data_IF_540635479750
#
_entry.id   IF_540635479750
#
_cell.length_a   1.000
_cell.length_b   1.000
_cell.length_c   1.000
_cell.angle_alpha   90.00
_cell.angle_beta   90.00
_cell.angle_gamma   90.00
#
_symmetry.space_group_name_H-M   'P 1'
#
loop_
_entity.id
_entity.type
_entity.pdbx_description
1 polymer ?
#
# COMPACT_ATOMS: atom_id res chain seq x y z
N UNK A 1 12.80 -11.93 -12.75
CA UNK A 1 12.19 -10.64 -12.93
C UNK A 1 12.30 -9.73 -11.98
N UNK A 2 13.26 -10.20 -10.79
CA UNK A 2 13.90 -8.84 -10.06
C UNK A 2 15.34 -9.29 -10.09
N UNK A 3 15.98 -8.32 -11.98
CA UNK A 3 17.00 -8.58 -11.70
C UNK A 3 17.78 -7.12 -12.71
N UNK A 4 17.39 -6.36 -12.28
CA UNK A 4 18.74 -5.25 -12.76
C UNK A 4 18.19 -3.86 -11.95
N UNK A 5 19.13 -4.48 -10.30
CA UNK A 5 19.49 -2.86 -9.64
C UNK A 5 19.86 -2.21 -10.23
N UNK A 6 19.51 -1.10 -10.65
CA UNK A 6 20.00 0.57 -11.35
C UNK A 6 20.75 0.80 -9.88
N UNK A 7 21.79 1.32 -9.75
CA UNK A 7 22.77 1.62 -8.89
C UNK A 7 22.31 2.92 -8.19
N UNK A 8 21.58 2.34 -7.07
CA UNK A 8 20.62 3.59 -6.71
C UNK A 8 20.96 4.05 -5.17
N UNK A 9 22.09 3.14 -4.42
CA UNK A 9 22.53 3.11 -3.51
C UNK A 9 21.12 1.95 -2.34
N UNK A 10 19.76 1.65 -2.71
CA UNK A 10 19.06 1.04 -2.27
C UNK A 10 19.35 -0.36 -2.62
N UNK A 11 19.19 -1.25 -1.45
CA UNK A 11 19.06 -2.55 -1.16
C UNK A 11 17.72 -2.91 -1.00
N UNK A 12 17.05 -3.75 -1.64
CA UNK A 12 16.40 -4.82 -1.28
C UNK A 12 16.23 -5.80 -0.05
N UNK A 13 16.12 -6.03 1.26
CA UNK A 13 16.28 -6.22 1.86
C UNK A 13 15.09 -8.12 2.48
N UNK A 14 14.24 -8.07 2.72
CA UNK A 14 13.37 -8.74 2.55
C UNK A 14 11.83 -8.96 2.61
N UNK A 15 10.84 -9.79 2.31
CA UNK A 15 9.26 -10.19 2.33
C UNK A 15 8.93 -10.50 3.68
N UNK A 16 8.03 -9.85 3.91
CA UNK A 16 7.45 -10.33 5.31
C UNK A 16 6.07 -10.84 5.30
N UNK A 17 5.16 -11.78 5.56
CA UNK A 17 3.68 -12.22 5.92
C UNK A 17 3.22 -11.74 7.31
N UNK A 18 2.55 -11.02 7.18
CA UNK A 18 2.08 -10.51 8.51
C UNK A 18 0.28 -11.07 8.47
N UNK A 19 0.25 -11.76 7.24
CA UNK A 19 -1.61 -12.11 7.18
C UNK A 19 -2.29 -11.45 7.68
N UNK A 20 -2.34 -9.87 7.49
CA UNK A 20 -3.43 -8.86 8.24
C UNK A 20 -3.82 -9.07 9.71
N UNK A 21 -2.74 -9.55 10.56
CA UNK A 21 -2.91 -9.60 11.93
C UNK A 21 -1.72 -8.76 12.13
N UNK A 22 -2.35 -7.89 13.15
CA UNK A 22 -1.51 -6.24 13.52
C UNK A 22 -0.28 -6.88 14.34
N UNK A 23 -0.56 -7.71 15.00
CA UNK A 23 0.47 -8.02 16.25
C UNK A 23 1.81 -8.53 14.72
N UNK A 24 1.47 -9.39 14.79
CA UNK A 24 2.49 -9.82 13.35
C UNK A 24 2.93 -8.50 12.49
N UNK A 25 2.49 -7.78 12.03
CA UNK A 25 2.86 -6.46 11.39
C UNK A 25 3.68 -5.85 12.32
N UNK A 26 3.57 -5.64 13.49
CA UNK A 26 3.86 -5.21 14.27
C UNK A 26 4.99 -5.43 14.75
N UNK A 27 5.50 -6.74 15.19
CA UNK A 27 6.33 -7.27 15.42
C UNK A 27 7.52 -7.36 14.13
N UNK A 28 6.83 -7.49 13.25
CA UNK A 28 8.01 -7.21 11.93
C UNK A 28 8.40 -6.18 11.71
N UNK A 29 7.86 -5.29 11.61
CA UNK A 29 8.27 -3.82 11.76
C UNK A 29 9.24 -3.53 12.58
N UNK A 30 9.02 -3.83 13.73
CA UNK A 30 10.12 -3.37 15.18
C UNK A 30 11.24 -3.76 14.72
N UNK A 31 11.32 -5.31 14.65
CA UNK A 31 12.52 -6.41 14.15
C UNK A 31 13.20 -5.54 13.32
N UNK A 32 12.57 -5.21 12.20
CA UNK A 32 12.85 -4.63 10.88
C UNK A 32 14.14 -3.48 11.04
N UNK A 33 13.60 -2.29 11.67
CA UNK A 33 14.00 -1.26 12.24
C UNK A 33 15.23 -1.26 13.45
N UNK A 34 14.97 -2.76 14.04
CA UNK A 34 16.12 -2.99 15.38
C UNK A 34 17.59 -3.95 14.82
N UNK A 35 17.16 -4.20 13.58
CA UNK A 35 18.07 -5.21 12.90
C UNK A 35 19.21 -4.65 11.98
N UNK A 36 17.99 -3.39 11.36
CA UNK A 36 18.87 -2.63 10.17
C UNK A 36 18.71 -1.22 10.19
N UNK A 37 20.18 -0.89 10.96
CA UNK A 37 20.10 0.75 11.49
C UNK A 37 20.32 1.73 9.97
N UNK A 38 20.31 0.87 8.76
CA UNK A 38 20.06 1.96 7.78
C UNK A 38 18.92 1.47 7.13
N UNK A 39 18.22 1.26 7.86
CA UNK A 39 16.57 0.79 7.35
C UNK A 39 15.93 2.25 6.90
N UNK A 40 15.69 2.66 6.19
CA UNK A 40 15.09 3.80 5.15
C UNK A 40 13.80 3.71 4.61
N UNK A 41 12.95 2.68 4.38
CA UNK A 41 11.39 2.35 4.04
C UNK A 41 10.92 1.15 3.98
N UNK A 42 9.32 1.32 3.59
CA UNK A 42 8.95 0.00 3.88
C UNK A 42 7.43 0.04 2.54
N UNK A 43 7.20 -0.99 2.19
CA UNK A 43 5.71 -0.97 1.32
C UNK A 43 5.50 -2.22 1.91
N UNK A 44 3.84 -1.37 2.06
CA UNK A 44 3.00 -2.55 2.50
C UNK A 44 1.60 -3.04 1.79
N UNK A 45 1.60 -4.03 0.92
CA UNK A 45 0.59 -4.26 0.43
C UNK A 45 -0.62 -4.95 1.39
N UNK A 46 -0.58 -5.13 2.66
CA UNK A 46 -1.78 -5.77 3.24
C UNK A 46 -2.13 -4.91 4.12
N UNK A 47 -3.66 -5.06 5.10
CA UNK A 47 -4.22 -4.54 5.57
C UNK A 47 -4.00 -3.86 6.73
N UNK A 48 -2.73 -3.57 7.07
CA UNK A 48 -2.13 -3.04 8.59
C UNK A 48 -1.36 -1.98 8.33
N UNK A 49 -1.71 -1.18 7.74
CA UNK A 49 -1.44 0.46 7.56
C UNK A 49 -1.45 1.10 8.66
N UNK A 50 -2.85 1.17 9.36
CA UNK A 50 -2.77 1.65 10.94
C UNK A 50 -1.57 1.12 11.77
N UNK A 51 -1.68 -0.13 11.85
CA UNK A 51 -0.84 -0.61 12.91
C UNK A 51 0.79 -0.58 12.80
N UNK A 52 1.65 -0.27 11.33
CA UNK A 52 2.79 0.09 10.87
C UNK A 52 2.67 1.22 11.28
N UNK A 53 1.48 2.47 11.00
CA UNK A 53 1.55 4.30 11.20
C UNK A 53 1.86 3.95 12.17
N UNK A 54 1.12 3.32 13.52
CA UNK A 54 1.30 3.65 15.11
C UNK A 54 2.61 3.25 15.40
N UNK A 55 3.12 1.95 14.74
CA UNK A 55 4.69 2.00 15.26
C UNK A 55 5.80 3.20 14.49
N UNK A 56 5.23 3.69 13.58
CA UNK A 56 6.66 4.64 12.52
C UNK A 56 6.40 5.90 13.66
N UNK A 57 5.02 6.39 14.09
CA UNK A 57 5.17 7.20 14.74
C UNK A 57 5.20 7.06 16.22
N UNK A 58 5.53 6.05 17.14
CA UNK A 58 6.11 6.01 18.26
C UNK A 58 7.90 6.06 18.01
N UNK A 59 8.22 5.54 16.65
CA UNK A 59 9.60 5.32 16.79
C UNK A 59 10.76 6.31 16.63
N UNK A 60 11.63 6.66 17.54
CA UNK A 60 12.50 7.82 17.13
C UNK A 60 12.88 8.00 15.97
N UNK A 61 13.30 6.79 14.66
CA UNK A 61 13.56 6.79 13.37
C UNK A 61 12.07 7.12 12.82
N UNK A 62 11.47 6.84 12.77
CA UNK A 62 9.89 6.29 12.28
C UNK A 62 10.05 7.74 11.38
N UNK A 63 9.66 8.94 11.26
CA UNK A 63 9.96 10.26 10.79
C UNK A 63 10.68 10.68 9.26
N UNK A 64 11.66 9.29 9.42
CA UNK A 64 13.04 9.40 8.42
C UNK A 64 12.45 7.97 7.70
N UNK A 65 11.37 7.27 7.37
CA UNK A 65 11.19 6.04 7.17
C UNK A 65 10.04 6.09 5.89
N UNK A 66 10.48 6.20 5.12
CA UNK A 66 9.88 6.24 3.46
C UNK A 66 8.83 5.05 4.04
N UNK A 67 7.50 5.24 4.05
CA UNK A 67 6.36 4.36 3.95
C UNK A 67 5.02 4.61 3.21
N UNK A 68 5.67 3.13 2.01
CA UNK A 68 4.27 3.17 1.13
C UNK A 68 2.96 2.24 1.41
N UNK A 69 2.11 2.39 1.15
CA UNK A 69 0.98 1.28 1.09
C UNK A 69 0.11 1.62 0.53
N UNK A 70 -0.65 0.32 0.82
CA UNK A 70 -1.59 -0.23 -0.32
C UNK A 70 -3.09 0.26 0.16
N UNK A 71 -4.35 0.86 -1.13
CA UNK A 71 -5.38 1.04 -0.56
C UNK A 71 -5.87 2.34 0.64
N UNK A 72 -6.29 3.10 0.20
CA UNK A 72 -6.77 4.59 0.26
C UNK A 72 -8.10 4.58 1.61
N UNK A 73 -7.70 4.74 2.83
CA UNK A 73 -9.09 4.48 3.95
C UNK A 73 -8.95 5.61 4.57
N UNK A 74 -9.76 6.33 5.17
CA UNK A 74 -9.96 7.72 6.18
C UNK A 74 -8.65 7.58 6.91
N UNK A 75 -8.37 6.39 7.82
CA UNK A 75 -6.91 5.92 8.43
C UNK A 75 -5.60 6.32 7.86
N UNK A 76 -5.98 5.88 6.55
CA UNK A 76 -4.46 6.25 5.60
C UNK A 76 -4.37 7.34 4.98
N UNK A 77 -5.59 8.08 5.01
CA UNK A 77 -5.59 9.60 4.50
C UNK A 77 -5.21 10.36 5.68
N UNK A 78 -5.41 9.75 6.77
CA UNK A 78 -4.56 11.04 8.03
C UNK A 78 -3.05 10.75 8.12
N UNK A 79 -2.32 9.40 8.02
CA UNK A 79 -1.39 9.40 7.59
C UNK A 79 -0.38 9.72 6.52
N UNK A 80 -1.27 9.69 5.51
CA UNK A 80 -0.71 10.95 4.66
C UNK A 80 -0.29 12.42 5.05
N UNK A 81 -1.52 13.21 5.70
CA UNK A 81 -1.66 14.09 6.11
C UNK A 81 -0.51 14.60 7.06
N UNK A 82 -0.31 13.46 7.80
CA UNK A 82 0.30 14.14 9.08
C UNK A 82 1.63 13.90 8.51
N UNK A 83 2.15 13.45 7.40
CA UNK A 83 3.56 12.82 6.61
C UNK A 83 4.05 11.35 7.64
N UNK A 84 3.57 10.46 7.84
CA UNK A 84 3.84 9.11 8.21
C UNK A 84 4.10 8.56 6.95
N UNK A 85 2.99 8.10 6.51
CA UNK A 85 3.38 7.69 4.93
C UNK A 85 3.51 8.25 4.12
N UNK A 86 4.44 8.23 3.20
CA UNK A 86 4.88 9.11 1.80
C UNK A 86 3.70 8.86 0.57
N UNK A 87 3.35 7.88 0.46
CA UNK A 87 2.45 7.61 -0.83
C UNK A 87 1.60 6.47 -0.13
N UNK A 88 0.34 6.44 -1.12
CA UNK A 88 -0.66 4.97 -1.60
C UNK A 88 -0.70 4.79 -2.65
N UNK A 89 -0.42 3.61 -2.94
CA UNK A 89 -0.99 3.01 -3.93
C UNK A 89 -2.38 2.40 -4.24
N UNK A 90 -3.30 3.18 -4.85
CA UNK A 90 -4.83 2.80 -4.50
C UNK A 90 -5.51 1.80 -5.74
N UNK A 91 -6.47 0.62 -5.81
CA UNK A 91 -6.27 -0.39 -6.76
C UNK A 91 -7.60 0.04 -7.15
N UNK A 92 -8.67 1.61 -6.80
CA UNK A 92 -9.85 2.02 -6.71
C UNK A 92 -10.81 0.98 -6.95
N UNK A 93 -10.56 0.01 -5.69
CA UNK A 93 -12.03 -1.56 -5.64
C UNK A 93 -13.14 -1.15 -6.05
N UNK A 94 -14.13 0.65 -6.04
CA UNK A 94 -15.13 0.71 -6.00
C UNK A 94 -15.26 0.45 -7.94
N UNK A 95 -14.25 1.10 -8.67
CA UNK A 95 -14.27 0.55 -10.10
C UNK A 95 -13.67 -1.13 -10.41
N UNK A 96 -13.29 -1.41 -9.83
CA UNK A 96 -13.46 -3.09 -9.84
C UNK A 96 -14.77 -3.74 -9.63
N UNK A 97 -15.04 -3.27 -8.71
CA UNK A 97 -16.29 -4.11 -8.48
C UNK A 97 -17.61 -3.42 -9.25
N UNK A 98 -17.36 -2.24 -10.00
CA UNK A 98 -18.37 -1.73 -10.78
C UNK A 98 -18.56 -2.55 -12.16
N UNK A 99 -16.95 -2.90 -12.64
CA UNK A 99 -16.74 -3.44 -13.70
C UNK A 99 -16.92 -4.40 -13.67
N UNK A 100 -16.95 -5.65 -12.28
CA UNK A 100 -17.54 -6.86 -12.58
C UNK A 100 -18.86 -7.00 -12.03
N UNK A 101 -19.81 -5.75 -11.55
CA UNK A 101 -21.21 -6.28 -11.96
C UNK A 101 -21.31 -5.82 -13.47
N UNK A 102 -20.95 -5.15 -13.99
CA UNK A 102 -21.60 -4.61 -15.46
C UNK A 102 -20.77 -6.07 -16.49
N UNK A 103 -19.75 -6.59 -16.37
CA UNK A 103 -19.52 -7.79 -16.99
C UNK A 103 -20.72 -8.52 -16.86
N UNK A 104 -20.79 -8.64 -15.39
CA UNK A 104 -21.77 -9.80 -14.80
C UNK A 104 -23.67 -9.86 -15.88
N UNK A 105 -24.17 -8.70 -15.72
CA UNK A 105 -24.82 -7.96 -16.84
C UNK A 105 -25.32 -8.14 -17.94
N UNK A 106 -23.90 -8.07 -18.53
CA UNK A 106 -23.83 -7.82 -19.95
C UNK A 106 -24.03 -9.53 -20.35
N UNK A 107 -23.05 -10.54 -19.61
CA UNK A 107 -23.20 -11.85 -19.80
C UNK A 107 -24.58 -11.94 -19.53
N UNK A 108 -25.66 -11.90 -18.77
CA UNK A 108 -27.13 -12.15 -18.61
C UNK A 108 -28.23 -11.54 -19.55
N UNK A 109 -27.51 -10.41 -20.12
CA UNK A 109 -28.37 -10.26 -21.41
C UNK A 109 -29.29 -9.12 -20.69
N UNK A 110 -28.23 -8.64 -19.65
CA UNK A 110 -29.32 -7.15 -18.81
C UNK A 110 -28.55 -6.35 -19.38
N UNK A 111 -27.65 -5.99 -19.78
CA UNK A 111 -26.77 -4.71 -20.60
C UNK A 111 -26.62 -5.00 -21.99
N UNK A 112 -27.35 -3.74 -22.85
CA UNK A 112 -27.46 -3.66 -24.08
C UNK A 112 -25.73 -3.19 -24.57
N UNK A 113 -24.89 -2.56 -23.67
CA UNK A 113 -23.34 -2.06 -23.98
C UNK A 113 -22.41 -2.68 -23.85
N UNK A 114 -21.37 -3.26 -24.36
CA UNK A 114 -19.68 -3.91 -24.26
C UNK A 114 -19.14 -3.39 -22.97
N UNK A 115 -18.54 -4.44 -22.14
CA UNK A 115 -17.93 -3.47 -20.91
C UNK A 115 -16.46 -3.42 -21.68
N UNK A 116 -15.46 -2.43 -21.25
CA UNK A 116 -14.40 -1.89 -21.25
C UNK A 116 -13.85 -2.73 -20.26
N UNK A 117 -12.90 -3.94 -20.90
CA UNK A 117 -11.91 -4.76 -20.27
C UNK A 117 -10.51 -4.03 -20.08
N UNK A 118 -10.45 -3.06 -20.56
CA UNK A 118 -8.90 -2.33 -20.05
C UNK A 118 -8.90 -2.55 -18.70
N UNK A 119 -7.62 -2.91 -18.62
CA UNK A 119 -7.28 -2.68 -16.64
C UNK A 119 -7.42 -1.71 -16.55
N UNK A 120 -7.97 -1.47 -14.98
CA UNK A 120 -8.29 -0.55 -14.42
C UNK A 120 -6.64 0.16 -13.69
N UNK A 121 -6.25 1.40 -14.02
CA UNK A 121 -5.09 1.73 -13.41
C UNK A 121 -5.23 2.11 -12.35
N UNK A 122 -3.83 1.77 -11.29
CA UNK A 122 -4.06 2.24 -9.78
C UNK A 122 -3.55 4.10 -9.71
N UNK A 123 -4.10 4.20 -8.72
CA UNK A 123 -3.78 5.28 -8.38
C UNK A 123 -2.90 5.91 -7.74
N UNK A 124 -1.96 7.13 -7.83
CA UNK A 124 -0.89 6.94 -6.57
C UNK A 124 -1.56 8.49 -5.89
N UNK A 125 -1.68 8.38 -4.39
CA UNK A 125 -2.02 9.43 -3.70
C UNK A 125 -0.98 9.53 -2.71
N UNK A 126 -0.81 10.71 -2.69
CA UNK A 126 0.29 11.20 -1.79
C UNK A 126 -0.24 12.62 -0.91
N UNK A 127 -0.10 13.47 -0.06
CA UNK A 127 -0.11 14.54 1.12
C UNK A 127 -0.92 16.05 -0.01
N UNK A 128 -0.21 15.83 -1.06
CA UNK A 128 -0.98 16.83 -2.11
C UNK A 128 -2.34 16.46 -3.07
N UNK A 129 -2.53 15.21 -2.93
CA UNK A 129 -3.80 15.08 -3.83
C UNK A 129 -4.81 14.55 -2.89
N UNK A 130 -4.58 14.19 -1.39
CA UNK A 130 -5.67 12.99 -0.13
C UNK A 130 -6.52 14.03 0.38
#
# INVERSE_FOLDING_TARGET
>A
YIQRQVDSGFHFDSVSFHYDEAERARETLMDALDRHKDFVGLYNAGGANSTLSDVLRRHPRGKNICFIGHELTERSSASLRDGTMAAIIDQVPEAQARRALDLALYRLGLLEHAVDLRPIPFVTVTKENV
#
